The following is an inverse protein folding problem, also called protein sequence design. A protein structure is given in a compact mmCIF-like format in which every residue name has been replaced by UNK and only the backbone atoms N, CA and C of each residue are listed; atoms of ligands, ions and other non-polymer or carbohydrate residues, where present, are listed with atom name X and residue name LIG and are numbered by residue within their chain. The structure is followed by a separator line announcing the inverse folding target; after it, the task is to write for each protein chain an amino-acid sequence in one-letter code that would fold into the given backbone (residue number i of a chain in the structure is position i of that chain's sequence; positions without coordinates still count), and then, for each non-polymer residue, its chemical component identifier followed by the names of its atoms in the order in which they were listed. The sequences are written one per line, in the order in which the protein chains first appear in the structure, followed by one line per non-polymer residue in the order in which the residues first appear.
data_IF_978741294512
#
_entry.id   IF_978741294512
#
_cell.length_a   1.000
_cell.length_b   1.000
_cell.length_c   1.000
_cell.angle_alpha   90.00
_cell.angle_beta   90.00
_cell.angle_gamma   90.00
#
_symmetry.space_group_name_H-M   'P 1'
#
loop_
_entity.id
_entity.type
_entity.pdbx_description
1 polymer ?
#
# COMPACT_ATOMS: atom_id res chain seq x y z
N UNK A 1 -66.49 4.56 -57.20
CA UNK A 1 -67.77 5.88 -57.64
C UNK A 1 -68.27 5.42 -59.08
N UNK A 2 -67.32 5.26 -59.82
CA UNK A 2 -67.69 5.24 -61.32
C UNK A 2 -68.67 3.94 -61.54
N UNK A 3 -68.09 2.66 -60.97
CA UNK A 3 -68.85 1.47 -61.45
C UNK A 3 -70.07 1.42 -60.63
N UNK A 4 -70.42 1.92 -59.67
CA UNK A 4 -71.84 2.38 -59.00
C UNK A 4 -72.87 2.91 -60.19
N UNK A 5 -72.09 4.23 -60.80
CA UNK A 5 -72.94 5.12 -61.37
C UNK A 5 -73.20 4.50 -62.77
N UNK A 6 -72.28 3.60 -63.54
CA UNK A 6 -72.93 2.88 -64.51
C UNK A 6 -73.69 2.20 -64.70
N UNK A 7 -73.80 1.60 -63.52
CA UNK A 7 -74.83 0.18 -63.12
C UNK A 7 -76.29 0.94 -63.30
N UNK A 8 -75.73 1.81 -62.52
CA UNK A 8 -77.39 2.78 -62.14
C UNK A 8 -77.89 3.62 -63.53
N UNK A 9 -76.96 4.01 -64.68
CA UNK A 9 -77.77 4.62 -65.64
C UNK A 9 -77.85 4.10 -66.90
N UNK A 10 -77.23 2.54 -66.52
CA UNK A 10 -78.18 1.29 -67.50
C UNK A 10 -79.27 1.12 -67.12
N UNK A 11 -79.94 1.06 -65.87
CA UNK A 11 -81.64 1.16 -65.37
C UNK A 11 -82.31 1.92 -65.79
N UNK A 12 -81.99 2.95 -65.92
CA UNK A 12 -82.72 4.42 -66.40
C UNK A 12 -82.90 4.31 -67.96
N UNK A 13 -84.44 5.11 -68.24
CA UNK A 13 -84.75 5.26 -69.30
C UNK A 13 -84.25 6.11 -70.72
N UNK A 14 -82.77 7.00 -69.68
CA UNK A 14 -82.23 7.55 -70.57
C UNK A 14 -80.67 7.34 -70.40
N UNK A 15 -80.11 6.53 -71.60
CA UNK A 15 -78.56 6.30 -71.80
C UNK A 15 -77.59 7.32 -71.57
N UNK A 16 -77.13 7.39 -70.52
CA UNK A 16 -75.82 8.04 -70.96
C UNK A 16 -74.82 7.60 -70.98
N UNK A 17 -73.91 8.12 -72.39
CA UNK A 17 -72.84 7.40 -72.67
C UNK A 17 -71.83 7.16 -71.92
N UNK A 18 -71.10 5.65 -71.59
CA UNK A 18 -70.42 5.10 -70.63
C UNK A 18 -69.32 5.79 -70.79
N UNK A 19 -68.40 6.39 -71.73
CA UNK A 19 -67.38 7.84 -71.83
C UNK A 19 -67.76 9.29 -71.32
N UNK A 20 -68.99 9.43 -71.17
CA UNK A 20 -69.35 10.56 -70.60
C UNK A 20 -69.07 10.78 -68.79
N UNK A 21 -69.80 9.29 -68.49
CA UNK A 21 -69.33 9.25 -66.79
C UNK A 21 -68.04 9.01 -66.35
N UNK A 22 -67.50 8.24 -67.54
CA UNK A 22 -65.56 8.32 -67.47
C UNK A 22 -64.96 9.59 -67.41
N UNK A 23 -65.29 10.30 -68.09
CA UNK A 23 -65.03 11.44 -68.61
C UNK A 23 -65.33 12.34 -67.20
N UNK A 24 -66.29 12.63 -67.08
CA UNK A 24 -67.21 13.46 -65.80
C UNK A 24 -65.90 13.16 -64.69
N UNK A 25 -65.54 11.52 -64.07
CA UNK A 25 -65.17 11.32 -63.20
C UNK A 25 -63.82 11.30 -63.37
N UNK A 26 -62.74 11.11 -64.46
CA UNK A 26 -61.57 11.76 -64.53
C UNK A 26 -61.10 13.26 -64.25
N UNK A 27 -62.52 14.17 -64.72
CA UNK A 27 -62.26 15.85 -64.91
C UNK A 27 -62.55 15.79 -63.18
N UNK A 28 -63.54 15.13 -62.04
CA UNK A 28 -63.88 15.25 -60.85
C UNK A 28 -62.34 14.83 -60.09
N UNK A 29 -62.29 13.55 -60.48
CA UNK A 29 -61.07 12.83 -59.69
C UNK A 29 -59.38 14.19 -60.22
N UNK A 30 -59.46 14.44 -61.41
CA UNK A 30 -58.39 15.61 -61.52
C UNK A 30 -58.48 16.97 -60.63
N UNK A 31 -59.76 17.00 -60.60
CA UNK A 31 -60.24 18.15 -59.37
C UNK A 31 -59.92 18.20 -58.36
N UNK A 32 -60.53 16.78 -57.71
CA UNK A 32 -60.51 16.47 -55.90
C UNK A 32 -58.82 16.66 -55.88
N UNK A 33 -57.92 15.71 -56.45
CA UNK A 33 -56.44 15.36 -56.55
C UNK A 33 -55.38 16.73 -56.18
N UNK A 34 -56.01 17.88 -57.44
CA UNK A 34 -55.11 19.06 -57.05
C UNK A 34 -55.64 19.34 -55.87
N UNK A 35 -57.20 19.38 -55.64
CA UNK A 35 -57.66 20.21 -53.71
C UNK A 35 -56.48 19.78 -53.14
N UNK A 36 -56.82 18.23 -53.15
CA UNK A 36 -55.93 17.43 -52.27
C UNK A 36 -54.49 17.32 -51.66
N UNK A 37 -53.61 18.04 -52.98
CA UNK A 37 -52.45 18.06 -53.09
C UNK A 37 -52.50 19.68 -52.58
N UNK A 38 -52.91 20.62 -53.01
CA UNK A 38 -52.89 22.16 -52.47
C UNK A 38 -52.98 21.85 -50.71
N UNK A 39 -53.69 21.08 -50.50
CA UNK A 39 -54.37 21.10 -49.12
C UNK A 39 -53.04 20.12 -47.87
N UNK A 40 -52.62 19.10 -48.58
CA UNK A 40 -51.95 18.56 -48.25
C UNK A 40 -50.21 19.49 -48.28
N UNK A 41 -50.35 20.16 -49.13
CA UNK A 41 -48.70 21.55 -49.03
C UNK A 41 -48.74 22.48 -47.94
N UNK A 42 -50.29 23.01 -47.36
CA UNK A 42 -50.61 23.37 -46.25
C UNK A 42 -50.39 22.76 -45.18
N UNK A 43 -50.93 21.20 -44.49
CA UNK A 43 -50.95 20.47 -43.74
C UNK A 43 -49.42 20.46 -43.66
N UNK A 44 -48.28 20.11 -44.73
CA UNK A 44 -47.01 20.10 -44.10
C UNK A 44 -45.99 21.26 -43.94
N UNK A 45 -46.83 22.70 -44.35
CA UNK A 45 -46.31 23.64 -44.25
C UNK A 45 -46.88 23.59 -42.53
N UNK A 46 -47.98 23.56 -41.92
CA UNK A 46 -48.30 23.64 -40.56
C UNK A 46 -47.74 22.88 -39.91
N UNK A 47 -47.64 21.67 -40.11
CA UNK A 47 -46.92 20.53 -39.28
C UNK A 47 -45.43 20.66 -38.90
N UNK A 48 -44.52 20.93 -40.02
CA UNK A 48 -43.20 21.68 -39.87
C UNK A 48 -42.86 22.79 -39.08
N UNK A 49 -44.03 24.05 -39.03
CA UNK A 49 -43.81 25.13 -38.52
C UNK A 49 -44.13 25.22 -37.50
N UNK A 50 -45.27 23.93 -36.78
CA UNK A 50 -46.30 24.76 -35.41
C UNK A 50 -45.90 23.27 -34.56
N UNK A 51 -45.85 22.07 -35.27
CA UNK A 51 -45.63 20.57 -34.42
C UNK A 51 -44.03 20.07 -34.51
N UNK A 52 -43.64 20.05 -35.74
CA UNK A 52 -42.28 19.49 -35.63
C UNK A 52 -40.88 20.89 -35.32
N UNK A 53 -41.63 21.95 -35.28
CA UNK A 53 -40.63 22.57 -34.57
C UNK A 53 -39.57 23.63 -33.46
N UNK A 54 -38.73 23.07 -33.31
CA UNK A 54 -37.91 23.48 -31.89
C UNK A 54 -37.38 25.05 -32.35
N UNK A 55 -38.22 25.58 -31.14
CA UNK A 55 -38.14 27.34 -31.12
C UNK A 55 -36.69 27.82 -31.04
N UNK A 56 -35.53 28.28 -31.89
CA UNK A 56 -34.18 28.96 -31.89
C UNK A 56 -33.94 29.03 -30.24
N UNK A 57 -34.86 29.49 -28.92
CA UNK A 57 -34.72 29.88 -27.83
C UNK A 57 -35.02 28.61 -26.68
N UNK A 58 -35.10 28.06 -27.16
CA UNK A 58 -35.15 26.47 -26.73
C UNK A 58 -34.12 24.97 -26.79
N UNK A 59 -32.92 25.22 -25.82
CA UNK A 59 -32.65 24.12 -25.83
C UNK A 59 -32.72 22.44 -25.41
N UNK A 60 -32.72 22.17 -26.37
CA UNK A 60 -33.02 20.03 -25.43
C UNK A 60 -32.93 19.93 -24.59
N UNK A 61 -33.40 19.13 -23.29
CA UNK A 61 -32.37 18.94 -22.48
C UNK A 61 -31.52 17.69 -22.45
N UNK A 62 -31.01 17.45 -23.41
CA UNK A 62 -30.00 16.63 -24.43
C UNK A 62 -28.76 17.14 -24.68
N UNK A 63 -28.91 18.34 -24.85
CA UNK A 63 -28.40 19.38 -25.31
C UNK A 63 -27.73 20.23 -24.53
N UNK A 64 -28.00 19.66 -23.17
CA UNK A 64 -27.74 21.01 -22.12
C UNK A 64 -26.15 21.13 -21.93
N UNK A 65 -25.32 19.83 -22.09
CA UNK A 65 -23.66 20.15 -22.45
C UNK A 65 -23.61 20.80 -23.25
N UNK A 66 -23.95 21.54 -24.40
CA UNK A 66 -23.76 22.56 -25.39
C UNK A 66 -24.07 24.42 -24.78
N UNK A 67 -24.66 24.06 -24.01
CA UNK A 67 -25.22 25.53 -23.51
C UNK A 67 -23.66 26.52 -23.00
N UNK A 68 -23.10 25.77 -22.09
CA UNK A 68 -21.67 26.75 -21.91
C UNK A 68 -20.85 25.55 -23.28
N UNK A 69 -20.53 26.76 -24.38
CA UNK A 69 -18.79 26.70 -25.31
C UNK A 69 -17.94 26.33 -24.23
N UNK A 70 -17.47 25.11 -23.94
CA UNK A 70 -15.90 24.90 -23.39
C UNK A 70 -15.41 25.05 -24.96
N UNK A 71 -14.45 26.31 -24.69
CA UNK A 71 -13.19 26.34 -25.83
C UNK A 71 -11.84 25.42 -25.63
N UNK A 72 -11.60 25.51 -26.77
CA UNK A 72 -10.36 24.09 -27.16
C UNK A 72 -9.15 24.46 -26.39
N UNK A 73 -9.24 25.91 -25.02
CA UNK A 73 -7.84 26.03 -24.41
C UNK A 73 -8.10 25.54 -23.30
N UNK A 74 -9.75 25.57 -22.56
CA UNK A 74 -10.10 24.86 -21.49
C UNK A 74 -10.41 23.45 -21.39
N UNK A 75 -10.19 22.81 -22.44
CA UNK A 75 -10.23 21.15 -22.78
C UNK A 75 -8.77 20.71 -22.45
N UNK A 76 -7.89 22.03 -23.05
CA UNK A 76 -6.61 21.47 -22.88
C UNK A 76 -5.90 21.78 -21.86
N UNK A 77 -6.36 22.70 -20.87
CA UNK A 77 -6.16 22.64 -19.22
C UNK A 77 -6.40 22.30 -18.92
N UNK A 78 -7.80 21.75 -18.82
CA UNK A 78 -8.64 19.81 -18.00
C UNK A 78 -7.52 19.33 -18.46
N UNK A 79 -7.24 18.84 -19.22
CA UNK A 79 -6.42 17.53 -19.29
C UNK A 79 -5.10 17.63 -19.40
N UNK A 80 -4.55 18.66 -19.27
CA UNK A 80 -3.09 19.26 -18.18
C UNK A 80 -3.23 19.28 -16.89
N UNK A 81 -4.19 19.29 -16.46
CA UNK A 81 -4.74 19.36 -14.50
C UNK A 81 -4.87 18.09 -14.39
N UNK A 82 -5.59 17.09 -14.96
CA UNK A 82 -5.97 16.17 -14.91
C UNK A 82 -4.82 15.06 -15.07
N UNK A 83 -3.64 15.22 -16.24
CA UNK A 83 -2.44 14.69 -15.72
C UNK A 83 -1.42 14.76 -14.79
N UNK A 84 -1.73 16.36 -14.44
CA UNK A 84 -1.25 16.34 -13.18
C UNK A 84 -1.46 15.76 -11.33
N UNK A 85 -2.29 15.95 -11.90
CA UNK A 85 -3.61 15.06 -11.05
C UNK A 85 -3.45 13.95 -10.79
N UNK A 86 -3.18 13.10 -12.05
CA UNK A 86 -2.49 11.47 -11.55
C UNK A 86 -1.25 11.09 -11.64
N UNK A 87 -0.21 12.13 -11.47
CA UNK A 87 0.95 12.29 -11.41
C UNK A 87 0.82 12.46 -9.90
N UNK A 88 0.33 13.39 -9.07
CA UNK A 88 0.52 13.62 -7.42
C UNK A 88 -0.31 12.30 -7.23
N UNK A 89 -1.16 11.55 -7.73
CA UNK A 89 -1.82 10.14 -7.12
C UNK A 89 -0.36 9.35 -6.66
N UNK A 90 -0.21 9.47 -7.92
CA UNK A 90 1.22 7.81 -8.59
C UNK A 90 1.93 8.69 -7.25
N UNK A 91 2.83 9.81 -6.95
CA UNK A 91 3.93 9.80 -5.93
C UNK A 91 3.45 9.86 -5.03
N UNK A 92 1.81 9.92 -4.68
CA UNK A 92 1.61 10.00 -2.95
C UNK A 92 1.76 8.74 -2.80
N UNK A 93 1.07 7.58 -3.44
CA UNK A 93 0.86 6.33 -3.61
C UNK A 93 2.24 5.63 -3.20
N UNK A 94 3.09 5.90 -4.26
CA UNK A 94 4.91 5.62 -3.90
C UNK A 94 5.14 6.26 -2.53
N UNK A 95 5.03 7.29 -1.85
CA UNK A 95 5.66 7.75 -0.74
C UNK A 95 4.85 6.97 0.44
N UNK A 96 3.64 6.41 0.23
CA UNK A 96 3.11 5.71 1.20
C UNK A 96 3.27 4.64 1.52
N UNK A 97 3.86 4.13 0.15
CA UNK A 97 3.98 2.62 0.07
C UNK A 97 5.33 2.28 0.92
N UNK A 98 6.54 3.62 0.59
CA UNK A 98 7.55 3.77 1.33
C UNK A 98 7.54 4.13 2.81
N UNK A 99 6.55 4.55 3.09
CA UNK A 99 6.14 5.28 4.71
C UNK A 99 5.57 3.92 5.79
N UNK A 100 5.05 3.11 5.00
CA UNK A 100 4.78 1.93 5.56
C UNK A 100 5.99 0.99 5.18
N UNK A 101 6.75 0.44 4.68
CA UNK A 101 7.39 -0.29 4.56
C UNK A 101 8.61 0.32 5.54
N UNK A 102 9.17 1.73 5.68
CA UNK A 102 9.85 2.12 6.60
C UNK A 102 9.40 2.04 7.98
N UNK A 103 7.94 1.97 8.08
CA UNK A 103 7.42 1.67 9.46
C UNK A 103 7.13 0.02 9.76
N UNK A 104 7.40 -0.76 8.93
CA UNK A 104 7.88 -1.94 9.48
C UNK A 104 9.13 -2.64 9.86
N UNK A 105 10.27 -2.18 8.99
CA UNK A 105 11.28 -1.88 9.75
C UNK A 105 11.58 -1.34 10.80
N UNK A 106 10.78 -0.20 11.34
CA UNK A 106 11.11 0.49 12.53
C UNK A 106 10.53 -0.32 13.56
N UNK A 107 9.19 -1.06 13.30
CA UNK A 107 8.88 -1.95 14.13
C UNK A 107 9.71 -3.42 14.18
N UNK A 108 10.00 -3.73 13.58
CA UNK A 108 11.24 -4.93 13.63
C UNK A 108 12.35 -4.37 14.16
N UNK A 109 13.04 -2.98 14.41
CA UNK A 109 14.17 -3.55 15.11
C UNK A 109 13.18 -2.93 16.67
N UNK A 110 12.53 -1.82 16.20
CA UNK A 110 12.20 -2.16 17.83
C UNK A 110 11.42 -3.09 18.86
N UNK A 111 11.05 -4.40 18.05
CA UNK A 111 11.32 -5.78 18.75
C UNK A 111 12.40 -6.41 19.09
N UNK A 112 13.66 -5.98 17.95
CA UNK A 112 14.88 -6.34 18.15
C UNK A 112 15.66 -5.93 19.95
N UNK A 113 15.32 -4.53 19.83
CA UNK A 113 15.58 -3.77 20.98
C UNK A 113 15.25 -4.89 22.36
N UNK A 114 13.53 -5.09 22.49
CA UNK A 114 13.00 -5.30 23.37
C UNK A 114 12.97 -6.51 23.54
N UNK A 115 13.30 -7.50 22.72
CA UNK A 115 13.99 -8.72 23.01
C UNK A 115 15.75 -8.18 23.27
N UNK A 116 16.44 -7.39 23.39
CA UNK A 116 17.49 -7.47 23.81
C UNK A 116 17.90 -6.90 25.47
N UNK A 117 16.74 -5.89 25.77
CA UNK A 117 16.60 -5.48 26.75
C UNK A 117 15.91 -6.56 27.63
N UNK A 118 14.99 -7.37 27.44
CA UNK A 118 14.44 -8.29 28.03
C UNK A 118 15.68 -9.83 28.57
N UNK A 119 16.19 -9.71 27.55
CA UNK A 119 17.57 -10.65 27.80
C UNK A 119 18.58 -9.88 29.03
N UNK A 120 18.91 -8.62 28.72
CA UNK A 120 19.79 -7.92 29.90
C UNK A 120 19.31 -7.98 31.27
N UNK A 121 17.80 -7.63 31.26
CA UNK A 121 16.98 -7.57 32.28
C UNK A 121 16.89 -9.18 33.02
N UNK A 122 16.55 -10.60 32.10
CA UNK A 122 17.06 -11.61 32.56
C UNK A 122 18.34 -11.96 33.18
N UNK A 123 18.82 -11.29 32.79
CA UNK A 123 20.70 -11.48 32.88
C UNK A 123 21.08 -10.80 34.12
N UNK A 124 20.48 -9.58 34.60
CA UNK A 124 20.67 -8.92 35.84
C UNK A 124 19.72 -9.38 36.73
N UNK A 125 18.43 -9.95 36.56
CA UNK A 125 17.55 -11.17 37.74
C UNK A 125 18.48 -12.22 37.96
N UNK A 126 19.35 -13.11 36.97
CA UNK A 126 19.73 -13.87 37.19
C UNK A 126 21.18 -13.81 38.15
N UNK A 127 21.88 -12.71 37.84
CA UNK A 127 22.98 -11.90 38.98
C UNK A 127 22.21 -11.55 40.05
N UNK A 128 21.09 -10.86 40.01
CA UNK A 128 20.92 -10.33 41.83
C UNK A 128 20.17 -11.81 42.49
N UNK A 129 19.72 -12.65 41.77
CA UNK A 129 19.30 -14.26 42.40
C UNK A 129 20.58 -14.85 42.81
N UNK A 130 21.85 -14.50 42.40
CA UNK A 130 22.92 -15.33 42.72
C UNK A 130 23.78 -14.35 44.26
N UNK A 131 22.75 -13.53 43.99
CA UNK A 131 23.24 -12.38 45.51
C UNK A 131 24.53 -11.76 44.79
N UNK A 132 25.33 -11.47 43.74
CA UNK A 132 26.19 -10.64 42.86
C UNK A 132 25.24 -9.59 42.68
N UNK A 133 25.56 -8.49 43.24
CA UNK A 133 25.40 -7.22 43.01
C UNK A 133 25.30 -6.51 42.26
N UNK A 134 27.22 -6.77 42.01
CA UNK A 134 27.89 -5.63 41.40
C UNK A 134 28.89 -6.70 40.63
N UNK A 135 28.58 -7.35 39.72
CA UNK A 135 29.64 -8.15 38.77
C UNK A 135 31.05 -7.97 38.08
N UNK A 136 31.22 -6.43 38.70
CA UNK A 136 32.98 -5.88 38.41
C UNK A 136 33.08 -5.84 39.55
N UNK A 137 32.61 -5.76 41.06
CA UNK A 137 33.32 -5.48 42.52
C UNK A 137 33.41 -7.41 42.74
N UNK A 138 32.52 -8.43 42.36
CA UNK A 138 32.74 -9.75 42.44
C UNK A 138 34.07 -10.26 41.85
N UNK A 139 33.89 -9.51 40.44
CA UNK A 139 35.61 -10.08 39.74
C UNK A 139 36.52 -10.02 40.51
N UNK A 140 36.97 -8.86 40.40
CA UNK A 140 37.64 -7.80 40.85
C UNK A 140 38.08 -8.34 42.35
N UNK A 141 37.24 -8.58 43.49
CA UNK A 141 37.53 -9.21 44.51
C UNK A 141 37.96 -10.73 44.44
N UNK A 142 37.36 -11.54 43.63
CA UNK A 142 37.66 -12.98 43.35
C UNK A 142 39.04 -12.94 42.85
N UNK A 143 39.22 -11.84 41.72
CA UNK A 143 41.08 -12.01 41.13
C UNK A 143 41.95 -11.51 42.30
N UNK A 144 41.41 -10.58 43.12
CA UNK A 144 42.27 -9.79 44.53
C UNK A 144 42.70 -10.96 45.49
N UNK A 145 41.59 -11.98 45.30
CA UNK A 145 41.70 -13.06 46.77
C UNK A 145 42.54 -13.95 45.78
N UNK A 146 42.79 -14.33 44.62
CA UNK A 146 43.19 -15.88 44.03
C UNK A 146 44.48 -15.18 43.62
N UNK A 147 44.78 -14.01 43.44
CA UNK A 147 46.32 -13.24 43.77
C UNK A 147 47.14 -13.30 44.76
N UNK A 148 46.49 -12.89 46.05
CA UNK A 148 46.60 -13.54 47.32
C UNK A 148 47.34 -14.83 47.81
N UNK A 149 46.20 -15.84 47.26
CA UNK A 149 46.14 -16.93 47.40
C UNK A 149 47.85 -17.82 46.77
N UNK A 150 47.79 -17.06 45.52
CA UNK A 150 48.87 -17.54 44.86
C UNK A 150 50.39 -17.16 45.35
N UNK A 151 50.18 -16.02 46.19
CA UNK A 151 51.52 -15.36 46.79
C UNK A 151 51.52 -15.93 48.02
N UNK A 152 50.47 -16.29 49.22
CA UNK A 152 50.99 -17.21 50.23
C UNK A 152 51.42 -19.02 49.44
N UNK A 153 50.97 -19.27 48.27
CA UNK A 153 51.16 -20.31 48.03
C UNK A 153 52.70 -20.78 47.47
N UNK A 154 53.18 -19.49 47.14
CA UNK A 154 54.47 -19.20 46.58
C UNK A 154 55.52 -19.26 47.65
N UNK A 155 54.79 -18.39 48.70
CA UNK A 155 55.42 -18.30 49.92
C UNK A 155 55.96 -19.45 50.84
N UNK A 156 54.85 -20.50 51.28
CA UNK A 156 54.75 -21.77 51.51
C UNK A 156 55.71 -22.73 50.70
N UNK A 157 55.41 -22.78 49.10
CA UNK A 157 56.46 -23.28 48.52
C UNK A 157 57.79 -22.97 48.94
N UNK A 158 58.43 -22.26 48.88
CA UNK A 158 59.48 -21.54 49.20
C UNK A 158 59.70 -21.83 50.78
N UNK A 159 59.29 -21.80 51.72
CA UNK A 159 59.27 -22.44 53.14
C UNK A 159 59.95 -24.03 52.85
N UNK A 160 58.56 -24.50 52.77
CA UNK A 160 59.04 -26.25 52.38
C UNK A 160 60.61 -26.28 51.75
N UNK A 161 60.96 -25.56 50.44
CA UNK A 161 62.22 -25.77 50.01
C UNK A 161 63.55 -25.72 50.72
N UNK A 162 63.37 -24.11 51.62
CA UNK A 162 63.98 -23.85 52.78
C UNK A 162 64.51 -25.76 53.68
N UNK A 163 62.95 -25.64 54.13
CA UNK A 163 62.96 -26.52 55.57
C UNK A 163 63.42 -27.59 54.90
N UNK A 164 63.54 -28.21 53.96
CA UNK A 164 64.12 -29.65 53.12
C UNK A 164 65.36 -29.23 52.78
N UNK A 165 65.99 -28.26 52.88
CA UNK A 165 67.80 -28.18 52.90
C UNK A 165 68.22 -27.96 53.98
N UNK A 166 67.72 -27.45 55.00
CA UNK A 166 67.88 -27.64 56.73
C UNK A 166 67.37 -29.08 56.92
N UNK A 167 67.05 -29.75 56.80
CA UNK A 167 66.68 -31.41 56.96
C UNK A 167 67.71 -31.94 56.66
N UNK A 168 68.76 -31.66 55.19
CA UNK A 168 69.81 -32.43 54.56
C UNK A 168 71.19 -31.96 55.33
N UNK A 169 71.15 -30.99 56.39
CA UNK A 169 71.86 -30.74 57.64
C UNK A 169 72.14 -31.27 58.93
N UNK A 170 70.94 -31.59 59.21
CA UNK A 170 70.79 -32.28 60.51
C UNK A 170 70.86 -34.22 60.64
N UNK A 171 71.14 -34.62 60.09
CA UNK A 171 71.33 -36.13 59.47
C UNK A 171 73.07 -36.23 59.67
N UNK A 172 73.34 -35.70 60.45
CA UNK A 172 75.22 -36.28 60.97
C UNK A 172 75.15 -36.71 62.06
N UNK A 173 75.45 -37.62 62.62
CA UNK A 173 75.50 -38.12 63.91
C UNK A 173 76.22 -37.02 64.58
N UNK A 174 76.12 -37.20 66.23
CA UNK A 174 76.98 -36.70 66.90
C UNK A 174 77.48 -37.70 68.12
N UNK A 175 78.78 -37.74 68.18
CA UNK A 175 79.48 -38.50 69.09
C UNK A 175 80.44 -37.78 69.11
N UNK A 176 81.71 -37.33 70.42
CA UNK A 176 81.08 -37.55 71.89
C UNK A 176 82.43 -36.48 72.35
N UNK A 177 82.18 -35.91 73.18
CA UNK A 177 83.02 -35.32 74.47
C UNK A 177 84.08 -36.06 75.52
N UNK A 178 85.21 -35.47 75.61
CA UNK A 178 86.30 -35.83 76.32
C UNK A 178 86.75 -36.89 77.67
N UNK A 179 88.16 -36.66 77.27
CA UNK A 179 89.07 -36.66 78.46
C UNK A 179 90.17 -37.45 78.45
N UNK A 180 91.55 -36.42 78.10
CA UNK A 180 92.32 -36.41 79.36
C UNK A 180 93.45 -37.34 79.72
N UNK A 181 95.00 -37.88 79.36
CA UNK A 181 95.54 -37.70 80.19
C UNK A 181 96.87 -38.13 79.22
N UNK A 182 97.96 -37.29 79.63
CA UNK A 182 99.81 -36.88 79.54
C UNK A 182 100.00 -38.36 80.50
N UNK A 183 101.83 -38.71 80.50
CA UNK A 183 102.96 -38.03 79.49
C UNK A 183 103.57 -39.65 79.19
N UNK A 184 105.24 -39.48 78.71
CA UNK A 184 106.29 -39.60 78.64
C UNK A 184 106.51 -41.46 78.69
N UNK A 185 107.25 -41.59 77.44
CA UNK A 185 108.31 -43.16 77.36
C UNK A 185 107.81 -43.30 75.76
N UNK A 186 109.17 -44.05 74.96
CA UNK A 186 110.57 -43.65 75.24
C UNK A 186 111.08 -43.73 73.34
#
# INVERSE_FOLDING_TARGET
MEKYLLEEAEATSNPVSRECVREASDKLFGHFLKAVDKNFDRLESYLKKNLFHIPSNVLLPEDAVHWQDYSAKDDAKLDADLENLRQQVRNSLYVNARLRQWLQEAEVAQAQLDGFLLRVNNLHQILSKAKISDLSESIIFTAGKARKLKEQLNLVLEQNFRESQERQFTNLPAAMPSKLCNPNSE
#
